data_IF_383535621627
#
_entry.id   IF_383535621627
#
_cell.length_a   1.000
_cell.length_b   1.000
_cell.length_c   1.000
_cell.angle_alpha   90.00
_cell.angle_beta   90.00
_cell.angle_gamma   90.00
#
_symmetry.space_group_name_H-M   'P 1'
#
loop_
_entity.id
_entity.type
_entity.pdbx_description
1 polymer ?
#
# COMPACT_ATOMS: atom_id res chain seq x y z
N UNK A 1 -17.29 -3.70 4.81
CA UNK A 1 -16.37 -4.57 3.89
C UNK A 1 -15.01 -4.28 4.00
N UNK A 2 -13.84 -5.40 3.70
CA UNK A 2 -12.64 -5.37 3.98
C UNK A 2 -11.81 -4.78 2.56
N UNK A 3 -10.84 -3.78 2.71
CA UNK A 3 -10.50 -3.53 1.45
C UNK A 3 -8.47 -3.28 1.74
N UNK A 4 -7.82 -4.10 1.19
CA UNK A 4 -6.75 -3.72 0.93
C UNK A 4 -6.04 -2.83 0.08
N UNK A 5 -4.68 -2.06 0.39
CA UNK A 5 -4.38 -1.06 -0.47
C UNK A 5 -2.95 -0.67 -0.19
N UNK A 6 -2.19 -1.29 -0.94
CA UNK A 6 -1.01 -1.29 -1.45
C UNK A 6 -0.05 0.09 -2.04
N UNK A 7 0.73 1.01 -1.06
CA UNK A 7 0.34 2.56 -1.14
C UNK A 7 2.20 1.94 -2.01
N UNK A 8 2.65 1.66 -2.93
CA UNK A 8 3.52 1.27 -3.55
C UNK A 8 4.04 2.86 -3.89
N UNK A 9 5.27 3.00 -4.26
CA UNK A 9 6.22 3.78 -4.59
C UNK A 9 5.78 4.53 -6.37
N UNK A 10 5.57 3.29 -7.08
CA UNK A 10 5.27 3.08 -8.71
C UNK A 10 3.56 3.27 -8.42
N UNK A 11 3.05 2.20 -8.25
CA UNK A 11 1.56 2.25 -8.26
C UNK A 11 1.14 1.76 -6.73
N UNK A 12 -0.51 2.01 -6.75
CA UNK A 12 -1.26 1.77 -5.75
C UNK A 12 -2.04 0.43 -6.54
N UNK A 13 -1.98 -0.35 -5.40
CA UNK A 13 -2.53 -1.65 -5.69
C UNK A 13 -3.68 -2.45 -4.88
N UNK A 14 -4.98 -2.30 -5.15
CA UNK A 14 -5.71 -3.29 -4.61
C UNK A 14 -5.86 -5.21 -4.75
N UNK A 15 -6.99 -5.59 -4.35
CA UNK A 15 -7.27 -7.09 -4.52
C UNK A 15 -6.99 -7.18 -6.27
N UNK A 16 -8.39 -6.15 -6.81
CA UNK A 16 -8.65 -6.33 -8.14
C UNK A 16 -8.01 -4.81 -9.30
N UNK A 17 -7.25 -3.56 -8.44
CA UNK A 17 -6.54 -2.61 -9.04
C UNK A 17 -5.79 -2.44 -8.56
N UNK A 18 -4.72 -2.24 -9.87
CA UNK A 18 -3.49 -1.44 -9.99
C UNK A 18 -3.38 -0.10 -10.92
N UNK A 19 -3.10 0.60 -10.53
CA UNK A 19 -3.16 2.28 -11.13
C UNK A 19 -1.68 2.66 -10.82
N UNK A 20 -0.83 3.93 -11.16
CA UNK A 20 0.07 4.54 -10.98
C UNK A 20 -0.09 5.51 -9.68
N UNK A 21 1.10 5.59 -8.88
CA UNK A 21 1.00 6.23 -8.19
C UNK A 21 1.22 7.84 -8.25
N UNK A 22 0.48 8.34 -9.10
CA UNK A 22 0.23 9.58 -9.62
C UNK A 22 -0.94 10.25 -9.76
N UNK A 23 -1.14 12.05 -9.54
CA UNK A 23 -2.09 12.41 -9.44
C UNK A 23 -2.23 13.49 -9.84
N UNK A 24 -2.87 14.53 -10.56
CA UNK A 24 -3.54 15.86 -11.17
C UNK A 24 -4.46 16.01 -10.28
N UNK A 25 -4.43 17.03 -10.27
CA UNK A 25 -5.45 17.94 -9.41
C UNK A 25 -6.19 19.01 -10.22
N UNK A 26 -7.98 19.48 -10.25
CA UNK A 26 -8.07 20.83 -10.76
C UNK A 26 -9.45 20.94 -10.38
N UNK A 27 -9.81 22.29 -10.76
CA UNK A 27 -10.68 23.14 -10.35
C UNK A 27 -11.87 22.81 -10.77
N UNK A 28 -11.37 22.90 -12.32
CA UNK A 28 -12.86 22.34 -13.30
C UNK A 28 -12.72 20.67 -13.54
N UNK A 29 -14.10 19.78 -14.12
CA UNK A 29 -13.88 18.95 -14.60
C UNK A 29 -12.79 18.63 -15.72
N UNK A 30 -12.29 18.22 -16.22
CA UNK A 30 -11.52 17.60 -17.34
C UNK A 30 -12.48 17.16 -18.24
N UNK A 31 -12.61 17.52 -19.13
CA UNK A 31 -13.64 17.28 -20.23
C UNK A 31 -13.03 16.01 -21.16
N UNK A 32 -12.68 15.50 -20.94
CA UNK A 32 -11.80 14.05 -21.13
C UNK A 32 -11.12 13.06 -20.51
N UNK A 33 -11.46 13.43 -19.50
CA UNK A 33 -10.56 12.49 -18.07
C UNK A 33 -11.61 11.18 -18.09
N UNK A 34 -11.23 10.09 -17.90
CA UNK A 34 -11.48 8.60 -17.01
C UNK A 34 -11.22 8.75 -16.08
N UNK A 35 -11.48 8.23 -15.19
CA UNK A 35 -11.61 7.71 -13.29
C UNK A 35 -11.65 9.45 -13.07
N UNK A 36 -12.73 10.29 -13.31
CA UNK A 36 -12.46 11.82 -12.76
C UNK A 36 -13.22 11.72 -11.39
N UNK A 37 -12.39 11.62 -10.28
CA UNK A 37 -12.96 11.56 -8.92
C UNK A 37 -13.20 13.01 -8.07
N UNK A 38 -13.88 13.20 -8.05
CA UNK A 38 -14.94 14.51 -7.83
C UNK A 38 -14.53 14.35 -5.71
N UNK A 39 -14.15 15.37 -4.91
CA UNK A 39 -14.16 14.82 -3.67
C UNK A 39 -13.79 16.66 -2.83
N UNK A 40 -14.06 16.99 -1.84
CA UNK A 40 -14.30 18.21 -1.51
C UNK A 40 -14.21 19.52 -2.16
N UNK A 41 -14.90 19.97 -2.97
CA UNK A 41 -15.05 21.09 -4.37
C UNK A 41 -13.73 20.67 -5.64
N UNK A 42 -12.86 19.61 -5.66
CA UNK A 42 -11.74 19.50 -6.39
C UNK A 42 -12.27 17.95 -7.51
N UNK A 43 -11.48 18.48 -8.50
CA UNK A 43 -11.81 17.07 -9.39
C UNK A 43 -9.96 16.34 -9.40
N UNK A 44 -9.99 14.88 -9.57
CA UNK A 44 -8.57 14.58 -9.10
C UNK A 44 -8.80 13.62 -10.23
N UNK A 45 -7.30 13.28 -11.78
CA UNK A 45 -7.14 12.43 -12.55
C UNK A 45 -5.98 11.41 -12.01
N UNK A 46 -6.26 10.34 -12.14
CA UNK A 46 -4.69 9.50 -12.02
C UNK A 46 -3.42 10.10 -13.40
N UNK A 47 -2.26 10.23 -12.89
CA UNK A 47 -1.45 10.38 -13.91
C UNK A 47 -0.59 8.98 -14.01
N UNK A 48 0.23 9.52 -15.08
CA UNK A 48 1.63 9.01 -15.20
C UNK A 48 2.75 9.33 -14.53
N UNK A 49 2.98 10.80 -13.93
CA UNK A 49 3.78 11.47 -13.35
C UNK A 49 3.11 10.74 -11.92
N UNK A 50 4.47 9.90 -11.26
CA UNK A 50 4.19 9.38 -10.21
C UNK A 50 4.55 10.65 -8.78
N UNK A 51 4.16 10.79 -8.14
CA UNK A 51 4.25 11.69 -6.91
C UNK A 51 5.80 10.84 -6.15
N UNK A 52 6.68 11.87 -5.74
CA UNK A 52 7.73 11.82 -5.82
C UNK A 52 7.77 10.83 -4.76
N UNK A 53 9.16 9.97 -4.23
CA UNK A 53 9.46 9.02 -3.38
C UNK A 53 9.03 10.06 -1.50
N UNK A 54 8.45 9.50 -0.71
CA UNK A 54 8.36 10.28 0.50
C UNK A 54 7.88 8.84 1.57
N UNK A 55 8.80 9.23 2.51
CA UNK A 55 9.11 8.00 3.74
C UNK A 55 7.87 8.49 4.16
N UNK A 56 7.70 9.73 4.52
CA UNK A 56 5.88 9.77 5.97
C UNK A 56 5.36 10.02 4.39
N UNK A 57 4.06 9.14 4.13
CA UNK A 57 3.05 9.28 3.50
C UNK A 57 1.92 10.25 3.87
N UNK A 58 1.72 10.30 4.66
CA UNK A 58 0.66 11.08 5.92
C UNK A 58 1.06 12.49 6.31
N UNK A 59 1.88 13.10 5.25
CA UNK A 59 2.38 14.27 5.11
C UNK A 59 1.63 15.15 4.10
N UNK A 60 0.84 14.50 3.12
CA UNK A 60 0.47 14.65 1.62
C UNK A 60 -1.02 13.87 1.38
N UNK A 61 -1.93 14.92 1.75
CA UNK A 61 -3.24 14.21 0.70
C UNK A 61 -3.13 13.57 -0.51
N UNK A 62 -2.54 13.29 -1.48
CA UNK A 62 -2.67 12.95 -2.44
C UNK A 62 -2.88 11.49 -2.27
N UNK A 63 -1.96 10.50 -1.19
CA UNK A 63 -2.13 9.67 -0.63
C UNK A 63 -3.69 8.92 -0.23
N UNK A 64 -3.94 9.97 0.46
CA UNK A 64 -5.35 9.91 1.16
C UNK A 64 -6.58 9.92 -0.68
N UNK A 65 -6.04 10.79 -1.49
CA UNK A 65 -7.35 10.46 -2.59
C UNK A 65 -7.07 9.51 -3.66
N UNK A 66 -5.43 8.83 -3.29
CA UNK A 66 -5.21 7.73 -4.32
C UNK A 66 -6.24 6.23 -3.46
N UNK A 67 -6.73 6.51 -2.03
CA UNK A 67 -7.13 5.63 -1.29
C UNK A 67 -8.64 5.50 -1.77
N UNK A 68 -9.00 6.68 -2.28
CA UNK A 68 -10.46 7.21 -2.16
C UNK A 68 -10.29 6.74 -3.52
N UNK A 69 -10.06 5.91 -4.71
CA UNK A 69 -9.66 5.59 -6.10
C UNK A 69 -9.91 4.05 -5.79
N UNK A 70 -8.75 4.04 -4.88
CA UNK A 70 -8.96 2.57 -4.45
C UNK A 70 -9.61 1.53 -4.37
N UNK A 71 -10.13 2.61 -3.31
CA UNK A 71 -12.05 1.96 -2.57
C UNK A 71 -13.11 2.17 -3.26
N UNK A 72 -13.27 3.51 -4.26
CA UNK A 72 -14.47 3.19 -5.10
C UNK A 72 -13.80 2.25 -6.27
N UNK A 73 -13.07 2.19 -7.05
CA UNK A 73 -12.78 0.90 -7.74
C UNK A 73 -13.09 -0.76 -7.22
N UNK A 74 -12.89 -0.63 -6.22
CA UNK A 74 -13.42 -2.04 -5.54
C UNK A 74 -14.54 -1.75 -5.04
N UNK A 75 -15.18 -0.81 -4.89
CA UNK A 75 -16.61 -0.67 -4.83
C UNK A 75 -17.93 -1.35 -5.83
N UNK A 76 -17.46 -0.40 -7.02
CA UNK A 76 -17.87 -0.63 -8.36
C UNK A 76 -17.97 -2.07 -8.61
N UNK A 77 -16.74 -3.18 -7.64
CA UNK A 77 -17.19 -4.21 -8.56
C UNK A 77 -18.50 -5.33 -7.38
N UNK A 78 -19.00 -4.72 -6.07
CA UNK A 78 -19.39 -5.08 -5.55
C UNK A 78 -20.82 -4.86 -5.40
N UNK A 79 -22.00 -5.72 -5.57
CA UNK A 79 -23.46 -4.71 -5.14
C UNK A 79 -23.81 -4.75 -3.25
N UNK A 80 -23.12 -3.57 -2.90
CA UNK A 80 -23.61 -3.24 -1.50
C UNK A 80 -25.08 -2.42 -1.92
N UNK A 81 -26.09 -2.67 -0.52
CA UNK A 81 -27.06 -2.28 -0.09
C UNK A 81 -26.73 -0.87 0.91
N UNK A 82 -25.44 -1.67 1.90
CA UNK A 82 -25.07 0.11 2.40
C UNK A 82 -25.09 1.48 2.27
N UNK A 83 -25.42 2.69 3.06
CA UNK A 83 -25.04 3.83 3.19
C UNK A 83 -25.35 4.61 4.45
N UNK A 84 -24.18 4.66 4.92
CA UNK A 84 -22.98 4.78 4.33
C UNK A 84 -22.28 3.29 4.42
N UNK A 85 -21.42 3.09 3.12
CA UNK A 85 -20.59 1.62 2.97
C UNK A 85 -19.91 1.53 4.28
N UNK A 86 -19.82 0.44 5.05
CA UNK A 86 -18.16 0.68 6.50
C UNK A 86 -17.43 0.00 5.48
N UNK A 87 -15.96 0.78 5.74
CA UNK A 87 -14.95 0.08 4.95
C UNK A 87 -13.90 0.00 6.22
N UNK A 88 -13.13 -1.26 6.38
CA UNK A 88 -12.39 -1.19 7.11
C UNK A 88 -10.80 -1.66 5.80
N UNK A 89 -9.96 -0.85 6.39
CA UNK A 89 -9.05 -0.40 5.57
C UNK A 89 -7.77 -1.70 5.61
N UNK A 90 -6.85 -2.29 4.68
CA UNK A 90 -5.64 -2.81 5.28
C UNK A 90 -4.40 -2.07 4.43
N UNK A 91 -3.51 -1.14 5.25
CA UNK A 91 -2.66 -1.05 4.51
C UNK A 91 -1.08 -1.52 4.60
N UNK A 92 0.00 -0.93 3.30
CA UNK A 92 1.35 -1.42 3.69
C UNK A 92 2.11 -0.60 3.86
N UNK A 93 3.33 -0.12 4.59
CA UNK A 93 4.19 0.64 5.13
C UNK A 93 5.56 0.32 4.80
N UNK A 94 6.47 -0.50 4.13
CA UNK A 94 8.15 -0.24 3.89
C UNK A 94 8.25 -0.81 5.09
N UNK A 95 8.77 -2.22 5.64
CA UNK A 95 9.24 -2.55 6.85
C UNK A 95 10.00 -1.77 7.45
N UNK A 96 11.28 -0.99 6.76
CA UNK A 96 11.94 -0.14 7.95
C UNK A 96 11.09 1.28 8.22
N UNK A 97 9.95 1.63 7.52
CA UNK A 97 9.18 2.65 8.40
C UNK A 97 8.03 2.11 9.25
N UNK A 98 7.84 1.01 9.31
CA UNK A 98 6.82 0.32 9.90
C UNK A 98 6.85 0.69 11.26
N UNK A 99 8.25 0.64 12.02
CA UNK A 99 8.27 0.65 13.46
C UNK A 99 7.93 1.74 14.21
N UNK A 100 8.19 2.97 13.00
CA UNK A 100 7.86 4.11 13.23
C UNK A 100 6.88 5.23 12.88
N UNK A 101 6.07 4.73 11.96
CA UNK A 101 5.15 5.02 11.17
C UNK A 101 3.89 4.70 11.12
N UNK A 102 3.82 3.22 11.76
CA UNK A 102 2.45 2.06 11.63
C UNK A 102 1.42 3.14 12.16
N UNK A 103 1.54 3.56 13.45
CA UNK A 103 0.15 4.30 13.88
C UNK A 103 -0.30 5.89 13.49
N UNK A 104 0.70 6.50 12.92
CA UNK A 104 0.63 7.38 11.97
C UNK A 104 -0.39 7.30 10.89
N UNK A 105 0.07 5.92 10.38
CA UNK A 105 -0.15 5.66 8.94
C UNK A 105 -1.42 5.21 9.36
N UNK A 106 -2.05 4.69 10.55
CA UNK A 106 -3.51 3.96 10.63
C UNK A 106 -4.54 5.40 10.84
N UNK A 107 -3.61 6.17 11.80
CA UNK A 107 -4.87 7.45 12.07
C UNK A 107 -4.98 8.55 10.72
N UNK A 108 -4.15 8.50 10.09
CA UNK A 108 -4.38 9.15 8.72
C UNK A 108 -5.62 8.58 8.11
N UNK A 109 -5.97 7.74 7.79
CA UNK A 109 -7.08 6.92 7.37
C UNK A 109 -8.33 7.59 8.43
N UNK A 110 -8.23 7.22 9.65
CA UNK A 110 -9.37 7.06 10.59
C UNK A 110 -9.79 8.56 11.00
N UNK A 111 -11.08 8.57 11.41
CA UNK A 111 -11.52 9.76 12.09
C UNK A 111 -11.99 11.16 11.10
N UNK A 112 -12.06 10.78 9.63
CA UNK A 112 -12.66 11.59 8.98
C UNK A 112 -14.41 11.72 8.73
N UNK A 113 -14.83 10.91 9.17
CA UNK A 113 -16.49 10.62 9.38
C UNK A 113 -16.96 10.22 7.67
N UNK A 114 -17.69 10.86 7.72
CA UNK A 114 -18.82 9.74 5.91
C UNK A 114 -17.76 10.20 5.57
N UNK A 115 -17.40 10.02 4.59
CA UNK A 115 -16.56 10.54 3.21
C UNK A 115 -17.50 10.40 1.91
N UNK A 116 -18.24 11.41 1.40
CA UNK A 116 -19.11 11.53 0.05
C UNK A 116 -18.13 12.36 -1.08
N UNK A 117 -18.37 10.92 -2.22
CA UNK A 117 -16.89 11.21 -3.30
C UNK A 117 -17.94 10.98 -4.50
N UNK A 118 -17.36 11.42 -5.61
CA UNK A 118 -17.82 11.11 -6.84
C UNK A 118 -16.82 10.77 -7.74
N UNK A 119 -16.88 9.16 -8.40
CA UNK A 119 -16.16 8.94 -9.68
C UNK A 119 -16.84 8.60 -10.85
N UNK A 120 -16.42 9.63 -12.03
CA UNK A 120 -17.69 9.47 -13.10
C UNK A 120 -18.81 9.94 -12.90
N UNK A 121 -19.01 10.54 -11.80
CA UNK A 121 -20.57 11.09 -11.39
C UNK A 121 -21.32 9.65 -10.54
N UNK A 122 -20.41 8.58 -10.08
CA UNK A 122 -21.30 7.50 -9.79
C UNK A 122 -20.89 7.92 -8.20
N UNK A 123 -21.82 8.24 -7.11
CA UNK A 123 -21.75 8.49 -5.99
C UNK A 123 -21.29 7.37 -5.13
N UNK A 124 -20.19 7.63 -3.99
CA UNK A 124 -19.63 6.68 -3.18
C UNK A 124 -20.18 7.25 -1.52
N UNK A 125 -20.79 6.43 -0.64
CA UNK A 125 -20.80 7.61 0.61
C UNK A 125 -20.25 5.65 1.53
N UNK A 126 -18.82 6.54 1.80
CA UNK A 126 -18.08 5.33 2.94
C UNK A 126 -18.00 6.18 3.97
N UNK A 127 -17.61 4.98 5.03
CA UNK A 127 -17.10 5.06 6.53
C UNK A 127 -16.18 4.04 6.81
N UNK A 128 -14.86 5.12 7.15
CA UNK A 128 -13.99 4.12 7.14
C UNK A 128 -14.02 3.74 9.07
N UNK A 129 -14.11 2.83 8.96
CA UNK A 129 -14.43 2.21 10.35
C UNK A 129 -13.09 0.95 11.08
N UNK A 130 -11.77 1.32 10.57
CA UNK A 130 -10.84 0.57 11.32
C UNK A 130 -10.11 0.80 10.16
N UNK A 131 -8.92 0.42 10.08
CA UNK A 131 -7.36 0.35 9.64
C UNK A 131 -6.56 -0.63 10.26
N UNK A 132 -6.00 -1.27 9.38
CA UNK A 132 -4.94 -2.01 9.75
C UNK A 132 -3.67 -2.00 9.50
N UNK A 133 -2.24 -1.48 9.91
CA UNK A 133 -1.60 -0.99 8.77
C UNK A 133 0.08 -2.43 9.24
N UNK A 134 -0.07 -3.28 8.08
CA UNK A 134 1.32 -4.34 7.85
C UNK A 134 2.70 -3.96 7.31
N UNK A 135 3.50 -4.72 7.60
CA UNK A 135 4.82 -4.23 6.95
C UNK A 135 4.83 -5.12 5.25
N UNK A 136 4.87 -4.49 4.40
CA UNK A 136 5.13 -4.87 3.36
C UNK A 136 5.86 -5.56 3.05
N UNK A 137 5.98 -6.95 2.14
CA UNK A 137 6.93 -8.28 1.92
C UNK A 137 5.87 -8.95 2.92
N UNK A 138 6.15 -8.89 4.10
CA UNK A 138 5.51 -10.30 5.29
C UNK A 138 4.17 -10.50 4.84
N UNK A 139 3.10 -9.30 4.55
CA UNK A 139 1.39 -9.93 3.59
C UNK A 139 1.80 -11.01 3.00
N UNK A 140 3.23 -10.83 1.80
CA UNK A 140 3.14 -12.03 0.76
C UNK A 140 4.15 -13.67 1.45
N UNK A 141 4.24 -13.16 2.85
CA UNK A 141 4.89 -14.41 3.53
C UNK A 141 3.56 -15.48 3.82
N UNK A 142 2.87 -14.74 4.00
CA UNK A 142 1.54 -15.49 4.95
C UNK A 142 0.69 -16.44 4.70
N UNK A 143 0.89 -16.56 2.92
CA UNK A 143 0.01 -17.63 2.25
C UNK A 143 0.91 -19.20 2.74
N UNK A 144 2.43 -18.95 2.56
CA UNK A 144 3.45 -20.02 2.85
C UNK A 144 4.08 -19.64 4.17
N UNK A 145 3.96 -19.35 4.81
CA UNK A 145 3.97 -19.18 6.40
C UNK A 145 4.23 -20.28 7.34
N UNK A 146 3.48 -21.29 6.92
CA UNK A 146 3.90 -23.10 7.32
C UNK A 146 5.09 -23.79 6.97
N UNK A 147 4.99 -23.11 5.84
CA UNK A 147 6.88 -23.77 5.29
C UNK A 147 7.41 -22.80 5.47
N UNK A 148 7.05 -21.53 5.85
CA UNK A 148 8.30 -21.14 6.42
C UNK A 148 8.94 -21.31 8.07
N UNK A 149 7.98 -21.64 8.50
CA UNK A 149 8.18 -21.50 9.88
C UNK A 149 9.18 -23.29 10.40
N UNK A 150 9.16 -23.99 9.54
CA UNK A 150 10.01 -25.05 9.24
C UNK A 150 11.97 -24.90 9.06
N UNK A 151 11.56 -23.47 8.41
CA UNK A 151 13.19 -23.05 8.02
C UNK A 151 13.88 -22.08 9.43
N UNK A 152 14.87 -22.38 9.49
CA UNK A 152 15.48 -21.10 10.81
C UNK A 152 15.91 -19.73 10.24
N UNK A 153 15.93 -19.43 8.81
CA UNK A 153 15.77 -18.08 7.94
C UNK A 153 15.23 -18.52 6.60
N UNK A 154 14.25 -17.70 6.33
CA UNK A 154 13.68 -17.18 5.28
C UNK A 154 14.05 -15.36 5.30
N UNK A 155 13.88 -15.24 3.44
CA UNK A 155 14.23 -14.17 2.99
C UNK A 155 13.40 -13.64 2.22
N UNK A 156 12.87 -12.71 1.97
CA UNK A 156 11.62 -12.53 1.25
C UNK A 156 12.08 -11.07 0.53
N UNK A 157 12.43 -11.27 -0.99
CA UNK A 157 12.65 -10.13 -2.19
C UNK A 157 11.92 -9.47 -2.81
N UNK A 158 11.62 -8.47 -2.65
CA UNK A 158 10.42 -7.65 -3.16
C UNK A 158 10.57 -6.52 -4.08
N UNK A 159 11.00 -6.92 -5.42
CA UNK A 159 10.92 -5.92 -6.82
C UNK A 159 10.46 -5.20 -7.38
N UNK A 160 10.09 -3.67 -6.22
CA UNK A 160 9.08 -2.70 -6.93
C UNK A 160 9.72 -1.59 -7.61
N UNK A 161 9.72 -1.34 -8.67
CA UNK A 161 9.67 0.06 -9.23
C UNK A 161 11.53 0.28 -9.25
N UNK A 162 11.63 1.10 -8.38
CA UNK A 162 13.01 1.84 -8.16
C UNK A 162 13.60 1.33 -6.99
N UNK A 163 12.92 0.34 -6.06
CA UNK A 163 13.04 0.04 -5.01
C UNK A 163 13.10 -1.88 -4.89
N UNK A 164 14.40 -2.24 -4.00
CA UNK A 164 14.40 -3.44 -3.77
C UNK A 164 14.38 -3.45 -2.47
N UNK A 165 13.31 -4.18 -1.83
CA UNK A 165 13.28 -4.39 -0.46
C UNK A 165 13.54 -5.74 -0.09
N UNK A 166 14.67 -6.40 0.82
CA UNK A 166 14.65 -7.48 1.27
C UNK A 166 14.24 -7.49 3.03
N UNK A 167 13.74 -8.63 3.06
CA UNK A 167 12.94 -8.69 4.35
C UNK A 167 13.93 -9.78 5.23
N UNK A 168 14.06 -10.41 5.97
CA UNK A 168 14.67 -11.23 6.74
C UNK A 168 13.81 -11.70 7.42
N UNK A 169 13.47 -13.02 7.85
CA UNK A 169 12.34 -13.54 8.57
C UNK A 169 13.43 -14.60 9.87
N UNK A 170 14.02 -14.30 10.83
CA UNK A 170 13.83 -15.29 11.38
C UNK A 170 13.73 -16.38 12.52
N UNK A 171 13.57 -17.44 12.68
CA UNK A 171 12.09 -18.28 13.27
C UNK A 171 13.34 -18.51 14.80
N UNK A 172 13.37 -17.96 15.75
CA UNK A 172 13.83 -17.77 17.05
C UNK A 172 13.41 -18.50 18.16
N UNK A 173 12.65 -19.80 17.82
CA UNK A 173 11.73 -20.50 18.23
C UNK A 173 10.87 -19.46 19.46
N UNK A 174 11.01 -18.61 19.54
CA UNK A 174 9.85 -17.46 21.05
C UNK A 174 8.84 -16.68 19.66
N UNK A 175 7.92 -16.94 20.57
CA UNK A 175 6.87 -16.15 19.91
C UNK A 175 7.05 -14.58 19.38
N UNK A 176 7.43 -14.36 18.07
CA UNK A 176 8.02 -13.39 18.22
C UNK A 176 9.28 -13.25 17.66
N UNK A 177 8.70 -12.78 15.93
CA UNK A 177 9.76 -12.98 15.32
C UNK A 177 10.31 -11.57 15.14
N UNK A 178 11.70 -11.29 14.66
CA UNK A 178 12.48 -10.08 15.02
C UNK A 178 12.53 -9.93 12.94
N UNK A 179 11.84 -9.22 13.03
CA UNK A 179 12.39 -8.90 11.28
C UNK A 179 13.07 -8.03 11.22
N UNK A 180 14.42 -8.35 10.49
CA UNK A 180 15.35 -6.75 10.03
C UNK A 180 14.98 -6.79 8.54
N UNK A 181 15.14 -5.86 8.33
CA UNK A 181 14.87 -4.86 7.50
C UNK A 181 16.20 -4.01 6.83
N UNK A 182 16.96 -4.74 5.55
CA UNK A 182 17.63 -3.46 4.62
C UNK A 182 17.04 -3.00 3.57
N UNK A 183 16.78 -1.88 3.57
CA UNK A 183 15.89 -1.04 2.29
C UNK A 183 17.54 -0.74 1.50
N UNK A 184 17.65 -0.95 0.03
CA UNK A 184 18.37 -0.30 -0.83
C UNK A 184 17.62 -0.21 -1.85
N UNK A 185 18.02 1.38 -1.74
CA UNK A 185 17.67 2.12 -2.95
C UNK A 185 18.97 1.79 -3.73
N UNK A 186 17.99 1.85 -5.23
CA UNK A 186 18.44 1.42 -6.16
C UNK A 186 18.59 2.59 -6.97
N UNK A 187 19.46 3.87 -6.69
CA UNK A 187 19.83 4.71 -7.81
C UNK A 187 20.51 4.42 -8.48
N UNK A 188 20.17 4.42 -9.84
CA UNK A 188 21.22 3.91 -11.20
C UNK A 188 21.64 2.98 -11.45
N UNK A 189 21.25 2.16 -12.46
CA UNK A 189 21.94 1.61 -13.36
C UNK A 189 23.07 0.76 -12.91
N UNK A 190 22.98 -0.73 -12.25
CA UNK A 190 23.60 -1.39 -12.65
C UNK A 190 22.72 -2.92 -11.66
N UNK A 191 22.65 -3.66 -12.34
CA UNK A 191 22.33 -5.18 -11.70
C UNK A 191 23.54 -5.52 -11.49
N UNK A 192 23.95 -5.51 -9.92
CA UNK A 192 24.63 -6.00 -8.81
C UNK A 192 24.08 -7.36 -8.20
N UNK A 193 23.93 -8.45 -9.03
CA UNK A 193 23.68 -9.91 -8.32
C UNK A 193 24.35 -10.78 -7.18
N UNK A 194 24.48 -9.64 -5.75
CA UNK A 194 25.03 -10.73 -5.56
C UNK A 194 24.70 -11.60 -4.87
N UNK A 195 25.25 -12.81 -5.15
CA UNK A 195 24.63 -14.17 -4.80
C UNK A 195 25.61 -14.31 -3.36
N UNK A 196 25.51 -13.87 -2.34
CA UNK A 196 26.56 -15.20 -1.04
C UNK A 196 25.65 -15.99 -0.87
N UNK A 197 25.78 -17.13 -1.20
CA UNK A 197 25.65 -18.59 -0.15
C UNK A 197 26.72 -18.67 0.49
N UNK A 198 26.50 -18.59 1.87
CA UNK A 198 27.31 -19.03 2.56
C UNK A 198 27.22 -20.36 3.11
N UNK A 199 27.36 -21.53 2.55
CA UNK A 199 27.86 -22.85 2.99
C UNK A 199 28.68 -22.85 4.47
N UNK A 200 28.10 -22.44 5.52
CA UNK A 200 29.48 -22.90 6.80
C UNK A 200 28.66 -23.91 6.96
N UNK A 201 29.66 -25.00 6.43
CA UNK A 201 29.70 -26.36 6.73
C UNK A 201 30.26 -26.66 7.91
N UNK A 202 30.21 -27.06 9.25
CA UNK A 202 31.06 -27.52 10.47
C UNK A 202 30.29 -28.81 10.50
N UNK A 203 31.68 -29.31 10.83
CA UNK A 203 32.21 -30.78 11.17
C UNK A 203 31.73 -31.37 12.51
#
# INVERSE_FOLDING_TARGET
MLISVDHGNKQIKTTHQTFTSGLCESDTRPPFGRDVLFYNGKYYTLSDQRIPYMRDKTTDERFFILTLFAIGFELRRTLLSEDPVKVQLCVGLPPAHFGTLYHKFEQYFLGRGVLNFQIDGELFSILITGDACFPQAYAAAIPVYSKLQQLPKAMIVDISGSVLLKTQIENSGKVGSALFVESISANSCGYELLYQASCSGDR
#
